data_IF_106959232444
#
_entry.id   IF_106959232444
#
_cell.length_a   1.000
_cell.length_b   1.000
_cell.length_c   1.000
_cell.angle_alpha   90.00
_cell.angle_beta   90.00
_cell.angle_gamma   90.00
#
_symmetry.space_group_name_H-M   'P 1'
#
loop_
_entity.id
_entity.type
_entity.pdbx_description
1 polymer ?
#
# COMPACT_ATOMS: atom_id res chain seq x y z
N UNK A 1 -13.70 -30.32 14.65
CA UNK A 1 -13.19 -29.22 13.48
C UNK A 1 -11.74 -29.24 14.22
N UNK A 2 -10.73 -29.56 13.10
CA UNK A 2 -9.27 -29.51 13.39
C UNK A 2 -8.79 -28.40 13.04
N UNK A 3 -8.74 -27.49 13.77
CA UNK A 3 -7.83 -25.84 13.28
C UNK A 3 -6.48 -26.09 12.76
N UNK A 4 -7.11 -26.29 11.35
CA UNK A 4 -5.73 -26.19 10.68
C UNK A 4 -4.63 -25.28 10.75
N UNK A 5 -3.62 -25.99 11.15
CA UNK A 5 -2.15 -25.11 11.71
C UNK A 5 -1.44 -24.60 10.32
N UNK A 6 -1.82 -23.74 10.33
CA UNK A 6 -1.19 -22.75 8.96
C UNK A 6 0.04 -23.02 8.64
N UNK A 7 0.14 -22.96 7.32
CA UNK A 7 1.90 -23.97 6.84
C UNK A 7 2.16 -23.01 6.02
N UNK A 8 3.32 -22.25 6.42
CA UNK A 8 4.33 -21.33 5.05
C UNK A 8 4.53 -22.32 3.97
N UNK A 9 4.25 -22.30 2.82
CA UNK A 9 5.15 -22.99 1.70
C UNK A 9 6.06 -22.43 1.17
N UNK A 10 7.34 -22.38 0.86
CA UNK A 10 8.33 -21.82 -0.18
C UNK A 10 8.48 -23.06 -1.03
N UNK A 11 8.38 -22.30 -2.27
CA UNK A 11 8.63 -22.85 -3.45
C UNK A 11 10.00 -22.84 -4.26
N UNK A 12 10.71 -23.51 -4.79
CA UNK A 12 12.21 -23.42 -5.59
C UNK A 12 11.56 -23.61 -7.16
N UNK A 13 12.00 -22.96 -7.83
CA UNK A 13 11.78 -23.12 -8.91
C UNK A 13 10.97 -21.54 -10.43
N UNK A 14 11.25 -21.91 -11.19
CA UNK A 14 10.46 -20.83 -12.29
C UNK A 14 8.92 -20.91 -11.33
N UNK A 15 8.87 -19.31 -11.39
CA UNK A 15 7.16 -18.90 -10.68
C UNK A 15 6.16 -19.21 -11.68
N UNK A 16 6.48 -19.19 -12.95
CA UNK A 16 5.62 -19.35 -14.08
C UNK A 16 5.04 -20.89 -13.69
N UNK A 17 5.86 -22.09 -13.82
CA UNK A 17 5.76 -23.78 -13.72
C UNK A 17 4.89 -23.07 -12.45
N UNK A 18 5.49 -23.04 -11.31
CA UNK A 18 4.99 -23.39 -10.17
C UNK A 18 3.70 -22.69 -9.82
N UNK A 19 2.77 -21.40 -10.48
CA UNK A 19 1.69 -20.76 -10.60
C UNK A 19 0.62 -21.88 -11.19
N UNK A 20 1.53 -22.38 -12.28
CA UNK A 20 0.31 -23.15 -13.60
C UNK A 20 0.36 -24.49 -12.64
N UNK A 21 0.97 -25.07 -11.94
CA UNK A 21 1.23 -26.64 -11.48
C UNK A 21 0.80 -26.88 -10.31
N UNK A 22 0.89 -25.62 -8.95
CA UNK A 22 0.98 -25.94 -7.76
C UNK A 22 0.17 -24.78 -7.02
N UNK A 23 -0.66 -24.06 -7.71
CA UNK A 23 -1.15 -23.13 -7.50
C UNK A 23 -2.69 -22.84 -7.91
N UNK A 24 -3.87 -23.63 -7.23
CA UNK A 24 -5.08 -23.25 -8.21
C UNK A 24 -5.75 -22.21 -8.03
N UNK A 25 -6.65 -22.17 -9.01
CA UNK A 25 -7.44 -20.45 -9.62
C UNK A 25 -8.57 -20.20 -8.28
N UNK A 26 -8.42 -18.96 -8.09
CA UNK A 26 -8.85 -18.04 -7.01
C UNK A 26 -8.90 -18.86 -5.26
N UNK A 27 -7.70 -19.02 -5.14
CA UNK A 27 -6.84 -19.27 -3.87
C UNK A 27 -6.11 -18.69 -3.05
N UNK A 28 -5.93 -17.16 -3.55
CA UNK A 28 -4.95 -16.46 -3.46
C UNK A 28 -5.62 -14.89 -2.91
N UNK A 29 -5.43 -14.06 -1.80
CA UNK A 29 -6.40 -13.15 -1.09
C UNK A 29 -5.61 -11.90 -1.78
N UNK A 30 -4.36 -12.12 -1.74
CA UNK A 30 -3.07 -11.01 -2.01
C UNK A 30 -2.05 -11.46 -2.33
N UNK A 31 -1.61 -10.56 -3.36
CA UNK A 31 -0.07 -10.87 -4.26
C UNK A 31 0.62 -9.59 -3.52
N UNK A 32 1.71 -9.79 -3.30
CA UNK A 32 2.78 -8.84 -3.65
C UNK A 32 3.95 -9.22 -4.67
N UNK A 33 4.14 -8.46 -5.45
CA UNK A 33 4.92 -8.96 -6.63
C UNK A 33 6.33 -8.36 -6.81
N UNK A 34 7.30 -8.81 -6.61
CA UNK A 34 8.25 -7.57 -6.85
C UNK A 34 9.29 -8.42 -7.82
N UNK A 35 9.38 -8.12 -8.79
CA UNK A 35 10.00 -8.70 -9.79
C UNK A 35 11.53 -7.79 -10.75
N UNK A 36 12.54 -8.50 -10.94
CA UNK A 36 13.67 -8.13 -11.64
C UNK A 36 12.98 -6.74 -12.50
N UNK A 37 13.53 -5.46 -12.21
CA UNK A 37 13.13 -4.44 -12.83
C UNK A 37 13.98 -3.83 -14.22
N UNK A 38 14.56 -4.94 -14.46
CA UNK A 38 15.30 -4.86 -15.92
C UNK A 38 16.67 -3.84 -16.05
N UNK A 39 17.34 -3.60 -14.72
CA UNK A 39 17.83 -2.30 -14.32
C UNK A 39 19.06 -2.85 -15.14
N UNK A 40 19.24 -3.42 -16.04
CA UNK A 40 21.06 -4.30 -16.35
C UNK A 40 22.09 -3.95 -14.78
N UNK A 41 21.33 -4.31 -14.34
CA UNK A 41 22.42 -4.69 -12.59
C UNK A 41 22.64 -6.03 -12.61
N UNK A 42 23.67 -6.86 -12.62
CA UNK A 42 23.80 -8.20 -11.99
C UNK A 42 23.60 -8.22 -10.47
N UNK A 43 23.07 -8.43 -10.44
CA UNK A 43 22.65 -8.93 -8.83
C UNK A 43 23.41 -10.01 -8.20
N UNK A 44 25.12 -10.21 -8.32
CA UNK A 44 25.68 -11.62 -7.69
C UNK A 44 25.69 -11.09 -6.31
N UNK A 45 25.02 -12.08 -5.11
CA UNK A 45 24.99 -12.16 -4.10
C UNK A 45 26.91 -12.79 -3.52
N UNK A 46 27.32 -11.81 -3.19
CA UNK A 46 28.70 -11.88 -2.52
C UNK A 46 28.51 -13.01 -1.31
N UNK A 47 28.37 -14.19 -1.38
CA UNK A 47 28.77 -15.00 -0.02
C UNK A 47 30.47 -14.75 -0.08
N UNK A 48 30.93 -14.11 0.88
CA UNK A 48 32.32 -13.83 1.50
C UNK A 48 32.36 -14.83 2.55
N UNK A 49 33.34 -15.81 2.30
CA UNK A 49 33.49 -16.61 3.71
C UNK A 49 34.57 -16.05 4.54
N UNK A 50 34.56 -16.43 6.05
CA UNK A 50 35.27 -15.99 6.45
C UNK A 50 36.58 -15.53 6.74
N UNK A 51 37.20 -16.24 5.78
CA UNK A 51 38.27 -16.26 5.28
C UNK A 51 38.78 -15.35 4.28
N UNK A 52 37.90 -14.26 3.76
CA UNK A 52 37.96 -13.34 2.54
C UNK A 52 38.15 -13.50 1.23
N UNK A 53 37.91 -15.04 0.93
CA UNK A 53 37.99 -15.65 -0.23
C UNK A 53 37.08 -15.81 -0.83
N UNK A 54 36.37 -15.44 -2.10
CA UNK A 54 35.16 -15.67 -2.84
C UNK A 54 35.29 -17.54 -3.17
N UNK A 55 33.88 -17.47 -2.25
CA UNK A 55 33.42 -19.06 -2.17
C UNK A 55 33.12 -19.95 -3.83
N UNK A 56 33.34 -20.70 -4.45
CA UNK A 56 33.49 -21.77 -5.49
C UNK A 56 32.07 -21.98 -5.45
N UNK A 57 30.91 -21.52 -4.55
CA UNK A 57 29.67 -21.37 -4.83
C UNK A 57 28.96 -19.99 -5.08
N UNK A 58 29.81 -19.29 -6.03
CA UNK A 58 29.15 -18.11 -6.43
C UNK A 58 28.43 -18.84 -7.26
N UNK A 59 27.00 -18.59 -6.69
CA UNK A 59 25.88 -19.04 -7.70
C UNK A 59 25.61 -17.54 -8.21
N UNK A 60 25.49 -17.39 -9.25
CA UNK A 60 25.11 -16.21 -10.31
C UNK A 60 23.18 -16.34 -9.77
N UNK A 61 22.98 -15.45 -9.29
CA UNK A 61 21.39 -15.42 -8.40
C UNK A 61 20.47 -15.11 -9.64
N UNK A 62 20.83 -14.21 -10.55
CA UNK A 62 19.96 -13.85 -10.83
C UNK A 62 20.99 -12.81 -11.95
N UNK A 63 20.63 -12.62 -13.67
CA UNK A 63 21.07 -11.53 -14.27
C UNK A 63 19.72 -10.64 -14.67
N UNK A 64 19.52 -9.42 -13.86
CA UNK A 64 18.31 -8.96 -14.11
C UNK A 64 18.96 -7.75 -15.50
N UNK A 65 18.36 -8.85 -16.80
CA UNK A 65 19.12 -8.39 -18.20
C UNK A 65 18.13 -9.56 -18.75
N UNK A 66 17.34 -8.99 -19.87
CA UNK A 66 16.57 -9.76 -20.51
C UNK A 66 16.87 -9.12 -21.87
N UNK A 67 16.85 -10.69 -22.71
CA UNK A 67 17.59 -10.51 -24.21
C UNK A 67 16.20 -10.46 -24.79
N UNK A 68 15.71 -10.23 -26.19
CA UNK A 68 14.98 -10.81 -26.83
C UNK A 68 15.41 -12.09 -28.17
N UNK A 69 14.76 -13.10 -27.76
CA UNK A 69 15.41 -14.42 -28.30
C UNK A 69 14.16 -15.73 -28.48
N UNK A 70 14.72 -16.90 -28.45
CA UNK A 70 13.39 -17.71 -29.02
C UNK A 70 12.92 -18.10 -28.04
N UNK A 71 13.05 -17.85 -26.69
CA UNK A 71 12.25 -18.31 -25.73
C UNK A 71 11.31 -16.98 -25.66
N UNK A 72 11.30 -15.64 -25.46
CA UNK A 72 10.84 -14.48 -25.85
C UNK A 72 9.81 -14.89 -26.99
N UNK A 73 10.30 -15.16 -27.92
CA UNK A 73 9.69 -15.11 -29.19
C UNK A 73 8.04 -16.19 -28.92
N UNK A 74 8.60 -17.45 -28.55
CA UNK A 74 7.69 -18.74 -28.13
C UNK A 74 6.98 -17.89 -27.19
N UNK A 75 7.47 -17.35 -25.87
CA UNK A 75 6.36 -16.74 -24.74
C UNK A 75 5.62 -15.82 -25.96
N UNK A 76 5.60 -14.80 -27.05
CA UNK A 76 4.72 -13.86 -27.32
C UNK A 76 3.91 -14.38 -28.34
N UNK A 77 4.02 -15.73 -28.77
CA UNK A 77 3.44 -16.28 -29.84
C UNK A 77 2.38 -17.05 -29.04
N UNK A 78 2.62 -17.47 -27.77
CA UNK A 78 1.65 -18.55 -26.93
C UNK A 78 0.44 -17.35 -26.62
N UNK A 79 0.99 -16.31 -25.88
CA UNK A 79 0.07 -14.92 -25.43
C UNK A 79 -0.57 -14.35 -26.76
N UNK A 80 -0.20 -14.08 -27.89
CA UNK A 80 -1.21 -14.06 -28.83
C UNK A 80 -1.69 -14.91 -29.22
N UNK A 81 -1.83 -16.44 -29.48
CA UNK A 81 -2.60 -17.28 -29.97
C UNK A 81 -3.67 -17.55 -28.63
N UNK A 82 -3.36 -17.62 -27.41
CA UNK A 82 -4.02 -18.51 -26.64
C UNK A 82 -4.53 -17.44 -25.35
N UNK A 83 -3.92 -16.22 -25.45
CA UNK A 83 -4.24 -15.48 -24.05
C UNK A 83 -5.35 -14.68 -24.37
N UNK A 84 -5.75 -13.60 -23.58
CA UNK A 84 -6.66 -12.80 -23.05
C UNK A 84 -6.68 -11.76 -24.49
N UNK A 85 -7.56 -11.45 -25.08
CA UNK A 85 -7.74 -10.84 -26.40
C UNK A 85 -6.94 -9.23 -26.43
N UNK A 86 -7.39 -8.73 -25.61
CA UNK A 86 -6.86 -7.28 -24.90
C UNK A 86 -5.57 -7.27 -24.97
N UNK A 87 -5.06 -8.02 -24.05
CA UNK A 87 -3.28 -8.71 -23.69
C UNK A 87 -2.62 -8.69 -25.31
N UNK A 88 -3.06 -9.50 -25.88
CA UNK A 88 -2.78 -9.93 -27.14
C UNK A 88 -2.81 -8.86 -28.17
N UNK A 89 -4.12 -7.82 -28.63
CA UNK A 89 -3.59 -7.01 -28.97
C UNK A 89 -2.42 -5.97 -28.80
N UNK A 90 -2.32 -5.79 -27.23
CA UNK A 90 -1.70 -4.59 -26.42
C UNK A 90 -0.03 -5.28 -27.27
N UNK A 91 0.10 -6.41 -26.85
CA UNK A 91 1.52 -7.06 -27.13
C UNK A 91 1.94 -6.77 -28.25
N UNK A 92 1.00 -6.87 -29.14
CA UNK A 92 1.13 -7.02 -30.94
C UNK A 92 1.67 -5.46 -31.23
N UNK A 93 1.02 -4.13 -30.59
CA UNK A 93 1.12 -3.12 -30.39
C UNK A 93 2.48 -2.08 -30.42
N UNK A 94 2.97 -3.35 -28.74
CA UNK A 94 4.14 -2.58 -27.91
C UNK A 94 5.20 -3.39 -28.78
N UNK A 95 5.04 -4.61 -29.59
CA UNK A 95 5.57 -5.13 -30.38
C UNK A 95 6.58 -4.08 -31.93
N UNK A 96 5.46 -3.65 -32.33
CA UNK A 96 5.31 -3.03 -33.43
C UNK A 96 6.00 -1.52 -33.04
N UNK A 97 5.43 -1.12 -31.77
CA UNK A 97 6.24 0.31 -31.07
C UNK A 97 7.93 0.26 -31.11
N UNK A 98 8.31 -0.88 -29.93
CA UNK A 98 9.15 -1.05 -29.58
C UNK A 98 10.07 -1.69 -30.18
N UNK A 99 10.24 -2.72 -31.35
CA UNK A 99 10.52 -3.53 -31.81
C UNK A 99 11.13 -4.97 -30.75
N UNK A 100 11.74 -5.40 -31.52
CA UNK A 100 12.71 -6.80 -30.38
C UNK A 100 13.22 -6.44 -29.95
N UNK A 101 13.61 -5.70 -28.70
CA UNK A 101 14.34 -5.33 -27.69
C UNK A 101 14.23 -5.69 -26.09
N UNK A 102 14.70 -5.66 -25.27
CA UNK A 102 15.34 -6.12 -24.14
C UNK A 102 13.74 -5.47 -23.12
N UNK A 103 13.30 -4.53 -23.28
CA UNK A 103 12.12 -4.57 -22.73
C UNK A 103 11.09 -5.51 -23.42
N UNK A 104 11.03 -5.39 -24.27
CA UNK A 104 9.39 -6.03 -25.11
C UNK A 104 10.14 -7.92 -24.57
N UNK A 105 11.29 -8.27 -24.12
CA UNK A 105 11.33 -9.70 -23.83
C UNK A 105 11.13 -9.24 -22.39
N UNK A 106 11.35 -8.76 -21.76
CA UNK A 106 10.81 -8.34 -20.18
C UNK A 106 8.97 -8.38 -19.93
N UNK A 107 8.34 -7.54 -20.84
CA UNK A 107 6.95 -7.03 -20.85
C UNK A 107 6.46 -8.81 -21.12
N UNK A 108 7.10 -9.14 -22.41
CA UNK A 108 6.19 -10.25 -22.45
C UNK A 108 6.64 -11.69 -21.35
N UNK A 109 7.32 -11.74 -20.69
CA UNK A 109 7.78 -12.24 -19.53
C UNK A 109 7.07 -12.28 -18.44
N UNK A 110 6.56 -10.87 -18.46
CA UNK A 110 6.09 -10.34 -17.23
C UNK A 110 4.49 -10.96 -17.38
N UNK A 111 4.25 -10.53 -19.00
CA UNK A 111 2.43 -10.96 -19.56
C UNK A 111 1.94 -12.43 -18.94
N UNK A 112 3.12 -12.97 -19.05
CA UNK A 112 2.41 -14.61 -18.67
C UNK A 112 2.52 -14.93 -17.34
N UNK A 113 3.18 -14.33 -16.46
CA UNK A 113 3.66 -14.37 -15.30
C UNK A 113 2.22 -13.92 -14.56
N UNK A 114 1.46 -12.35 -14.93
CA UNK A 114 0.70 -11.54 -14.72
C UNK A 114 -0.62 -12.65 -14.91
N UNK A 115 -1.12 -13.52 -16.10
CA UNK A 115 -2.19 -13.80 -16.49
C UNK A 115 -2.17 -15.06 -15.54
N UNK A 116 -1.17 -15.69 -15.06
CA UNK A 116 -1.18 -17.14 -13.91
C UNK A 116 -1.53 -16.04 -12.61
N UNK A 117 -1.07 -15.00 -12.46
CA UNK A 117 -1.23 -14.00 -11.19
C UNK A 117 -2.74 -14.00 -10.83
N UNK A 118 -3.13 -13.26 -12.12
CA UNK A 118 -4.67 -12.62 -11.96
C UNK A 118 -5.47 -14.11 -11.61
N UNK A 119 -5.05 -15.77 -12.87
CA UNK A 119 -6.00 -16.84 -12.55
C UNK A 119 -6.15 -17.40 -10.86
N UNK A 120 -4.86 -16.95 -10.00
CA UNK A 120 -4.92 -17.72 -8.89
C UNK A 120 -5.53 -16.99 -7.94
N UNK A 121 -5.75 -15.46 -8.41
CA UNK A 121 -5.73 -14.29 -7.40
C UNK A 121 -8.07 -14.38 -7.29
N UNK A 122 -7.84 -14.36 -5.75
CA UNK A 122 -9.89 -14.63 -5.56
C UNK A 122 -10.27 -12.77 -6.52
N UNK A 123 -11.76 -13.23 -6.44
CA UNK A 123 -12.46 -12.32 -6.94
C UNK A 123 -12.36 -11.24 -5.71
N UNK A 124 -12.43 -11.02 -4.73
CA UNK A 124 -12.16 -10.01 -3.81
C UNK A 124 -10.35 -10.33 -3.22
N UNK A 125 -9.69 -10.37 -4.20
CA UNK A 125 -8.07 -10.69 -3.93
C UNK A 125 -8.25 -9.16 -4.94
N UNK A 126 -6.62 -8.82 -3.58
CA UNK A 126 -5.81 -7.76 -4.50
C UNK A 126 -4.58 -8.21 -4.71
N UNK A 127 -3.90 -7.22 -6.07
CA UNK A 127 -2.19 -7.68 -6.51
C UNK A 127 -1.58 -6.11 -6.24
N UNK A 128 -0.61 -6.04 -5.87
CA UNK A 128 0.34 -5.25 -5.44
C UNK A 128 1.65 -5.51 -6.65
N UNK A 129 2.03 -4.57 -7.02
CA UNK A 129 3.50 -5.01 -8.80
C UNK A 129 4.57 -3.56 -8.02
N UNK A 130 5.62 -3.92 -7.31
CA UNK A 130 6.35 -2.85 -7.50
C UNK A 130 7.12 -2.98 -8.32
N UNK A 131 7.77 -2.34 -8.51
CA UNK A 131 8.83 -2.01 -10.35
C UNK A 131 9.48 -0.60 -9.82
N UNK A 132 10.11 0.40 -10.87
CA UNK A 132 10.97 0.92 -11.33
C UNK A 132 10.22 1.85 -12.01
N UNK A 133 10.69 3.04 -11.99
CA UNK A 133 9.93 3.91 -12.91
C UNK A 133 10.29 3.45 -14.38
N UNK A 134 11.34 2.96 -15.01
CA UNK A 134 11.71 2.81 -16.12
C UNK A 134 10.79 1.75 -17.19
N UNK A 135 10.29 0.91 -16.23
CA UNK A 135 9.22 -0.36 -16.74
C UNK A 135 8.04 0.10 -16.40
N UNK A 136 7.54 0.71 -15.35
CA UNK A 136 6.28 0.61 -14.68
C UNK A 136 5.68 1.39 -15.67
N UNK A 137 4.95 2.25 -16.13
CA UNK A 137 4.45 2.82 -17.21
C UNK A 137 4.05 1.36 -18.39
N UNK A 138 4.93 0.40 -18.88
CA UNK A 138 4.42 -0.71 -19.69
C UNK A 138 3.71 -1.33 -18.54
N UNK A 139 4.32 -1.58 -17.65
CA UNK A 139 3.68 -2.97 -16.73
C UNK A 139 2.30 -2.37 -16.13
N UNK A 140 1.90 -1.12 -16.12
CA UNK A 140 0.79 0.07 -16.20
C UNK A 140 -0.12 -0.73 -17.25
N UNK A 141 0.24 -0.96 -18.14
CA UNK A 141 -0.72 -0.84 -19.45
C UNK A 141 -0.66 -2.36 -19.48
N UNK A 142 -0.06 -3.07 -19.30
CA UNK A 142 -0.07 -4.58 -18.70
C UNK A 142 -1.29 -5.01 -18.01
N UNK A 143 -1.29 -4.42 -16.54
CA UNK A 143 -2.23 -4.51 -15.98
C UNK A 143 -3.64 -4.16 -15.81
N UNK A 144 -3.89 -3.08 -16.83
CA UNK A 144 -5.07 -2.64 -17.17
C UNK A 144 -5.66 -3.61 -18.25
N UNK A 145 -4.80 -4.82 -18.88
CA UNK A 145 -5.18 -5.15 -20.43
C UNK A 145 -5.76 -6.71 -19.59
N UNK A 146 -5.20 -7.10 -18.31
CA UNK A 146 -5.73 -8.12 -17.66
C UNK A 146 -6.20 -8.03 -17.08
N UNK A 147 -6.06 -7.11 -15.81
CA UNK A 147 -7.10 -6.93 -14.58
C UNK A 147 -8.38 -5.90 -15.08
N UNK A 148 -8.27 -4.96 -15.93
CA UNK A 148 -9.00 -3.86 -16.42
C UNK A 148 -9.11 -2.49 -15.34
N UNK A 149 -8.60 -1.22 -16.47
CA UNK A 149 -8.79 -0.33 -15.89
C UNK A 149 -9.60 -0.08 -14.84
N UNK A 150 -10.78 -0.39 -14.44
CA UNK A 150 -11.86 0.07 -13.58
C UNK A 150 -11.37 -0.66 -12.17
N UNK A 151 -10.04 -1.70 -12.33
CA UNK A 151 -9.88 -2.21 -11.38
C UNK A 151 -8.19 -1.71 -10.89
N UNK A 152 -7.99 -0.96 -11.26
CA UNK A 152 -7.22 -0.16 -10.79
C UNK A 152 -7.36 0.86 -9.60
N UNK A 153 -6.68 0.92 -8.60
CA UNK A 153 -7.38 1.64 -7.36
C UNK A 153 -5.65 2.74 -6.86
N UNK A 154 -4.71 2.25 -7.15
CA UNK A 154 -3.56 3.51 -7.12
C UNK A 154 -2.44 3.40 -7.70
N UNK A 155 -1.64 4.14 -7.80
CA UNK A 155 0.11 4.11 -8.07
C UNK A 155 0.70 4.89 -6.84
N UNK A 156 1.25 4.19 -6.09
CA UNK A 156 1.73 4.24 -4.80
C UNK A 156 3.60 4.64 -5.28
N UNK A 157 3.70 5.88 -5.02
CA UNK A 157 5.23 6.54 -5.04
C UNK A 157 6.14 6.30 -3.93
N UNK A 158 6.61 5.76 -3.85
CA UNK A 158 7.51 4.80 -2.84
C UNK A 158 9.36 5.49 -2.77
N UNK A 159 9.33 6.52 -1.75
CA UNK A 159 10.71 7.37 -1.67
C UNK A 159 11.59 6.08 -0.75
N UNK A 160 12.59 5.69 -1.97
CA UNK A 160 13.44 4.69 -1.31
C UNK A 160 14.96 5.52 -0.83
N UNK A 161 15.26 5.82 -1.63
CA UNK A 161 16.53 7.00 -1.24
C UNK A 161 16.49 8.49 -0.82
N UNK A 162 17.65 9.06 -0.51
CA UNK A 162 17.82 10.71 -0.53
C UNK A 162 18.00 10.94 -2.00
N UNK A 163 18.38 12.61 -2.50
CA UNK A 163 18.86 12.54 -3.21
C UNK A 163 20.31 12.08 -3.92
N UNK A 164 20.88 11.82 -5.34
CA UNK A 164 21.93 11.57 -5.43
C UNK A 164 22.41 12.43 -6.33
N UNK A 165 23.77 12.86 -6.35
CA UNK A 165 24.27 13.71 -7.59
C UNK A 165 23.67 13.29 -8.98
N UNK A 166 23.14 14.08 -10.14
CA UNK A 166 22.85 13.90 -11.04
C UNK A 166 23.03 14.45 -11.48
N UNK A 167 23.82 14.84 -13.23
CA UNK A 167 24.59 16.10 -13.88
C UNK A 167 23.46 16.59 -14.92
N UNK A 168 22.69 15.54 -15.10
CA UNK A 168 21.71 16.46 -16.25
C UNK A 168 20.52 16.11 -16.75
N UNK A 169 19.71 15.29 -15.41
CA UNK A 169 18.49 14.93 -14.82
C UNK A 169 18.21 15.59 -13.15
N UNK A 170 17.22 14.34 -12.52
CA UNK A 170 16.96 14.88 -11.54
C UNK A 170 17.20 13.37 -11.14
N UNK A 171 17.87 13.01 -9.82
CA UNK A 171 18.23 11.98 -9.32
C UNK A 171 16.98 10.67 -9.18
N UNK A 172 16.63 9.54 -9.41
CA UNK A 172 16.01 8.88 -9.32
C UNK A 172 16.30 8.84 -7.81
N UNK A 173 15.25 8.78 -7.29
CA UNK A 173 14.63 8.63 -5.61
C UNK A 173 13.72 7.33 -5.43
N UNK A 174 12.62 7.22 -6.47
CA UNK A 174 11.45 6.68 -5.63
C UNK A 174 11.40 5.44 -6.67
N UNK A 175 10.73 4.43 -5.95
CA UNK A 175 9.96 3.26 -7.21
C UNK A 175 8.26 3.32 -7.00
N UNK A 176 7.56 2.52 -7.75
CA UNK A 176 5.90 2.48 -8.49
C UNK A 176 5.89 1.29 -7.25
N UNK A 177 4.80 1.38 -7.02
CA UNK A 177 3.92 0.20 -7.12
C UNK A 177 2.55 0.45 -7.53
N UNK A 178 2.23 -0.33 -8.00
CA UNK A 178 0.64 -0.18 -8.82
C UNK A 178 -0.22 -1.44 -7.77
N UNK A 179 -1.32 -1.05 -7.78
CA UNK A 179 -2.25 -1.61 -6.65
C UNK A 179 -3.46 -1.57 -7.82
N UNK A 180 -3.73 -3.06 -8.01
CA UNK A 180 -4.91 -3.21 -8.13
C UNK A 180 -6.23 -4.30 -7.56
N UNK A 181 -6.73 -4.65 -7.66
CA UNK A 181 -7.77 -5.51 -7.40
C UNK A 181 -8.38 -6.30 -8.07
N UNK A 182 -8.77 -7.84 -8.36
CA UNK A 182 -9.19 -8.28 -8.97
C UNK A 182 -11.11 -8.13 -9.47
N UNK A 183 -11.53 -7.39 -8.61
CA UNK A 183 -12.78 -7.31 -8.79
C UNK A 183 -13.33 -6.07 -7.98
N UNK A 184 -14.73 -5.41 -7.89
CA UNK A 184 -14.76 -4.59 -6.82
C UNK A 184 -14.58 -4.54 -5.23
N UNK A 185 -15.46 -5.70 -5.26
CA UNK A 185 -15.87 -6.38 -3.99
C UNK A 185 -14.03 -6.85 -3.24
N UNK A 186 -13.42 -5.88 -3.09
CA UNK A 186 -12.21 -6.10 -2.57
C UNK A 186 -11.59 -5.55 -1.09
N UNK A 187 -11.33 -6.72 -0.54
CA UNK A 187 -10.80 -6.34 1.01
C UNK A 187 -9.52 -4.98 1.54
N UNK A 188 -10.16 -3.84 1.72
CA UNK A 188 -9.15 -3.14 2.19
C UNK A 188 -8.98 -2.60 3.23
N UNK A 189 -8.21 -2.63 4.06
CA UNK A 189 -7.90 -1.90 5.60
C UNK A 189 -7.39 -0.83 5.44
N UNK A 190 -7.36 0.14 5.92
CA UNK A 190 -6.89 1.62 5.81
C UNK A 190 -5.75 1.21 7.04
N UNK A 191 -4.51 1.65 6.31
CA UNK A 191 -3.18 1.68 6.64
C UNK A 191 -3.08 3.07 7.28
N UNK A 192 -2.51 3.20 8.70
CA UNK A 192 -2.43 4.35 9.20
C UNK A 192 -1.36 4.19 9.88
N UNK A 193 -0.74 5.44 10.33
CA UNK A 193 0.71 6.59 10.28
C UNK A 193 0.99 7.00 12.09
N UNK A 194 1.44 6.78 12.27
CA UNK A 194 1.29 7.82 13.70
C UNK A 194 1.38 9.08 13.01
N UNK A 195 0.65 10.36 14.03
CA UNK A 195 1.12 11.59 14.05
C UNK A 195 2.59 12.36 13.96
N UNK A 196 2.71 13.48 13.04
CA UNK A 196 3.68 14.13 13.08
C UNK A 196 3.78 15.17 14.12
N UNK A 197 4.77 14.77 15.48
CA UNK A 197 5.16 16.01 16.71
C UNK A 197 4.80 17.00 16.04
N UNK A 198 5.06 17.57 14.20
CA UNK A 198 4.88 19.30 14.50
C UNK A 198 3.05 18.85 14.32
N UNK A 199 2.11 18.35 13.81
CA UNK A 199 0.92 18.19 13.70
C UNK A 199 0.41 18.19 14.94
N UNK A 200 0.68 17.56 16.12
CA UNK A 200 0.04 17.26 17.40
C UNK A 200 0.19 18.86 17.67
N UNK A 201 1.96 19.65 17.80
CA UNK A 201 2.16 20.95 18.24
C UNK A 201 1.12 21.92 17.75
N UNK A 202 0.87 21.63 16.26
CA UNK A 202 0.12 22.61 16.17
C UNK A 202 -1.23 22.78 16.08
N UNK A 203 -1.76 21.40 16.20
CA UNK A 203 -3.30 21.05 16.26
C UNK A 203 -3.95 20.97 17.09
N UNK A 204 -3.02 20.23 18.44
CA UNK A 204 -3.18 19.93 19.72
C UNK A 204 -3.23 21.03 20.79
N UNK A 205 -3.89 20.94 21.72
CA UNK A 205 -3.59 21.75 22.92
C UNK A 205 -3.55 20.81 24.25
N UNK A 206 -2.91 20.84 25.66
CA UNK A 206 -3.56 20.47 26.52
C UNK A 206 -5.01 20.48 27.13
N UNK A 207 -5.47 19.61 27.76
CA UNK A 207 -6.83 19.94 28.46
C UNK A 207 -6.42 20.28 30.07
N UNK A 208 -7.64 20.24 30.67
CA UNK A 208 -7.32 20.58 32.49
C UNK A 208 -6.99 19.23 32.85
N UNK A 209 -7.09 18.20 32.43
CA UNK A 209 -6.65 16.66 33.01
C UNK A 209 -5.50 16.55 31.85
N UNK A 210 -4.79 17.20 31.17
CA UNK A 210 -3.23 16.97 30.45
C UNK A 210 -3.47 16.09 29.32
N UNK A 211 -4.70 15.93 29.14
CA UNK A 211 -5.47 14.90 27.80
C UNK A 211 -5.07 16.08 26.50
N UNK A 212 -4.22 15.19 25.23
CA UNK A 212 -4.24 16.15 24.18
C UNK A 212 -5.41 16.73 23.67
N UNK A 213 -5.92 17.53 22.87
CA UNK A 213 -7.24 17.41 22.64
C UNK A 213 -6.83 18.26 21.16
N UNK A 214 -7.62 18.04 19.97
CA UNK A 214 -7.59 18.93 19.09
C UNK A 214 -8.57 20.04 18.88
N UNK A 215 -7.63 21.60 18.81
CA UNK A 215 -8.03 22.74 19.26
C UNK A 215 -8.08 23.42 17.70
N UNK A 216 -7.91 22.73 16.42
CA UNK A 216 -8.02 23.95 15.38
C UNK A 216 -9.23 23.45 14.42
N UNK A 217 -9.41 23.87 13.45
CA UNK A 217 -11.08 24.27 12.97
C UNK A 217 -11.30 23.02 12.15
N UNK A 218 -12.62 22.95 11.70
CA UNK A 218 -12.85 21.74 10.90
C UNK A 218 -13.53 20.63 12.33
N UNK A 219 -13.85 20.90 13.67
CA UNK A 219 -14.69 20.51 15.12
C UNK A 219 -15.63 20.31 14.38
N UNK A 220 -17.00 21.15 13.01
CA UNK A 220 -18.10 20.96 13.52
C UNK A 220 -18.06 20.15 12.75
N UNK A 221 -19.55 19.60 13.28
CA UNK A 221 -20.85 18.28 13.53
C UNK A 221 -21.55 18.50 12.32
N UNK A 222 -21.06 19.25 11.48
CA UNK A 222 -22.14 19.85 10.10
C UNK A 222 -21.62 19.83 8.56
N UNK A 223 -22.31 18.65 7.57
CA UNK A 223 -22.02 18.93 6.34
C UNK A 223 -22.72 19.91 5.46
N UNK A 224 -22.55 19.99 4.39
CA UNK A 224 -23.18 21.16 3.39
C UNK A 224 -24.54 20.49 2.99
N UNK A 225 -25.48 21.63 2.50
CA UNK A 225 -26.55 21.36 1.86
C UNK A 225 -27.49 21.32 3.15
N UNK A 226 -28.69 21.74 3.49
CA UNK A 226 -29.66 21.28 4.08
C UNK A 226 -30.73 20.22 3.83
N UNK A 227 -31.10 19.35 4.97
CA UNK A 227 -32.43 18.18 5.02
C UNK A 227 -33.59 18.47 5.24
N UNK A 228 -34.52 17.53 4.98
CA UNK A 228 -35.38 17.36 5.72
C UNK A 228 -35.68 16.57 6.80
N UNK A 229 -34.57 15.22 6.72
CA UNK A 229 -34.83 14.57 7.78
C UNK A 229 -34.05 14.86 8.68
N UNK A 230 -34.20 13.49 10.42
CA UNK A 230 -33.78 13.99 11.20
C UNK A 230 -32.44 15.03 11.64
N UNK A 231 -31.39 14.69 10.11
CA UNK A 231 -29.93 15.29 10.35
C UNK A 231 -30.22 16.76 10.05
N UNK A 232 -31.38 17.17 9.77
CA UNK A 232 -32.18 18.91 9.53
C UNK A 232 -32.78 19.14 10.73
N UNK A 233 -32.55 18.69 12.07
CA UNK A 233 -33.37 19.12 13.11
C UNK A 233 -33.17 19.97 14.03
N UNK A 234 -33.30 20.89 14.74
CA UNK A 234 -32.32 21.41 15.78
C UNK A 234 -32.23 21.16 16.92
N UNK A 235 -30.95 21.42 17.32
CA UNK A 235 -30.27 20.55 18.63
C UNK A 235 -30.00 21.59 19.48
N UNK A 236 -30.46 21.73 20.94
CA UNK A 236 -29.60 22.25 21.85
C UNK A 236 -29.47 23.90 21.45
N UNK A 237 -30.69 24.38 20.56
CA UNK A 237 -30.80 26.06 20.14
C UNK A 237 -30.04 25.76 18.82
N UNK A 238 -29.34 25.19 18.30
CA UNK A 238 -28.72 25.14 16.31
C UNK A 238 -29.80 24.91 15.98
N UNK A 239 -29.88 25.40 14.48
CA UNK A 239 -30.60 24.69 13.41
C UNK A 239 -29.97 24.89 12.15
N UNK A 240 -29.23 23.73 11.93
CA UNK A 240 -28.34 23.62 10.94
C UNK A 240 -29.36 24.14 9.38
N UNK A 241 -30.31 23.87 9.41
CA UNK A 241 -31.11 23.97 8.16
C UNK A 241 -30.85 25.63 7.63
N UNK A 242 -31.18 26.59 8.60
CA UNK A 242 -31.25 28.11 9.21
C UNK A 242 -29.35 28.71 8.08
N UNK A 243 -28.69 27.60 8.00
CA UNK A 243 -27.28 28.22 7.83
C UNK A 243 -26.92 27.04 6.59
N UNK A 244 -27.97 25.96 5.88
CA UNK A 244 -27.88 25.58 4.82
C UNK A 244 -26.99 24.37 4.98
N UNK A 245 -27.33 23.67 6.18
CA UNK A 245 -26.22 22.54 6.47
C UNK A 245 -26.91 21.30 6.70
N UNK A 246 -26.87 20.68 7.17
CA UNK A 246 -27.08 19.20 8.16
C UNK A 246 -26.21 18.93 8.99
N UNK A 247 -26.23 18.13 10.30
CA UNK A 247 -25.78 17.09 11.18
C UNK A 247 -25.41 16.05 10.17
N UNK A 248 -23.53 16.23 10.38
CA UNK A 248 -22.83 14.79 10.10
C UNK A 248 -21.95 14.65 11.49
N UNK A 249 -22.67 13.29 11.62
CA UNK A 249 -22.15 13.08 12.52
C UNK A 249 -21.01 12.10 12.40
N UNK A 250 -19.74 12.20 12.72
CA UNK A 250 -18.63 11.34 12.29
C UNK A 250 -18.79 9.76 12.86
N UNK A 251 -18.90 8.48 11.72
CA UNK A 251 -18.74 7.25 12.20
C UNK A 251 -17.64 7.02 13.11
N UNK A 252 -16.48 7.46 12.99
CA UNK A 252 -15.48 6.98 14.14
C UNK A 252 -16.29 6.74 15.81
N UNK A 253 -17.14 7.91 16.18
CA UNK A 253 -17.58 7.74 17.41
C UNK A 253 -17.99 5.90 17.60
N UNK A 254 -18.61 5.87 16.80
CA UNK A 254 -19.04 4.43 17.06
C UNK A 254 -18.22 3.16 17.32
N UNK A 255 -17.43 2.93 17.89
CA UNK A 255 -16.17 2.59 18.32
C UNK A 255 -15.97 2.85 19.55
N UNK A 256 -16.04 4.34 19.74
CA UNK A 256 -15.85 4.99 21.47
C UNK A 256 -17.17 4.55 22.31
N UNK A 257 -18.54 4.29 21.81
CA UNK A 257 -20.40 4.51 22.11
C UNK A 257 -20.44 3.10 22.05
N UNK A 258 -21.24 2.78 22.97
CA UNK A 258 -22.11 1.19 23.28
C UNK A 258 -22.61 0.88 21.63
N UNK A 259 -22.76 -0.38 21.68
CA UNK A 259 -23.48 -0.59 20.21
C UNK A 259 -24.70 -0.01 19.78
N UNK A 260 -25.89 0.38 20.75
CA UNK A 260 -26.78 0.43 20.52
C UNK A 260 -26.68 1.90 19.77
N UNK A 261 -25.60 2.80 19.77
CA UNK A 261 -25.32 4.37 19.46
C UNK A 261 -25.38 4.07 17.94
N UNK A 262 -24.95 2.92 17.27
CA UNK A 262 -24.78 2.93 15.75
C UNK A 262 -26.15 2.98 15.32
N UNK A 263 -27.39 2.89 15.91
CA UNK A 263 -28.64 2.86 15.46
C UNK A 263 -29.71 4.05 15.89
N UNK A 264 -29.00 4.63 16.48
CA UNK A 264 -29.82 6.13 16.88
C UNK A 264 -30.01 7.25 15.62
N UNK A 265 -30.86 8.10 15.71
CA UNK A 265 -31.26 8.85 14.63
C UNK A 265 -29.99 10.34 14.56
N UNK A 266 -29.59 11.12 14.08
CA UNK A 266 -28.81 11.97 14.03
C UNK A 266 -29.04 12.94 15.01
N UNK A 267 -29.88 13.36 15.92
CA UNK A 267 -30.06 14.40 16.92
C UNK A 267 -30.00 12.96 18.02
N UNK A 268 -30.30 12.22 18.39
CA UNK A 268 -29.83 11.39 19.31
C UNK A 268 -28.52 10.83 19.41
N UNK A 269 -27.68 10.56 18.32
CA UNK A 269 -26.15 10.57 18.68
C UNK A 269 -25.65 12.05 18.69
N UNK A 270 -25.76 12.89 18.47
CA UNK A 270 -25.69 14.71 18.80
C UNK A 270 -25.74 14.57 20.53
N UNK A 271 -26.81 14.10 21.01
CA UNK A 271 -26.78 13.99 22.71
C UNK A 271 -26.65 12.91 23.35
N UNK A 272 -26.39 11.73 22.84
CA UNK A 272 -25.35 10.82 23.12
C UNK A 272 -23.61 11.06 23.77
N UNK A 273 -23.21 11.97 22.42
CA UNK A 273 -21.73 12.18 22.33
C UNK A 273 -21.63 13.87 23.06
N UNK A 274 -23.00 14.50 23.68
CA UNK A 274 -22.73 15.19 24.50
C UNK A 274 -22.46 15.25 25.48
N UNK A 275 -23.70 14.17 26.12
CA UNK A 275 -23.40 13.09 27.30
C UNK A 275 -22.39 12.89 27.81
N UNK A 276 -21.35 12.14 26.72
CA UNK A 276 -19.89 11.43 27.03
C UNK A 276 -18.82 12.10 26.61
N UNK A 277 -19.41 13.65 27.17
CA UNK A 277 -18.09 14.37 26.46
C UNK A 277 -17.14 14.83 25.45
N UNK A 278 -17.68 13.81 24.33
CA UNK A 278 -17.34 14.24 23.03
C UNK A 278 -17.54 15.57 22.08
N UNK A 279 -18.51 16.07 22.76
CA UNK A 279 -19.08 17.19 22.01
C UNK A 279 -19.43 18.17 22.70
N UNK A 280 -18.75 19.69 22.85
CA UNK A 280 -18.35 21.10 23.65
C UNK A 280 -19.70 22.00 23.13
N UNK A 281 -20.58 22.71 24.19
CA UNK A 281 -21.01 24.11 23.21
C UNK A 281 -20.33 25.22 24.32
N UNK A 282 -19.60 26.14 23.74
CA UNK A 282 -18.93 26.99 24.21
C UNK A 282 -19.67 28.67 23.98
N UNK A 283 -19.62 29.20 25.34
CA UNK A 283 -20.33 30.41 24.94
C UNK A 283 -20.39 31.30 23.41
N UNK A 284 -20.91 31.71 22.85
CA UNK A 284 -21.10 32.87 21.90
C UNK A 284 -20.35 31.91 20.55
N UNK A 285 -19.74 30.62 20.59
CA UNK A 285 -20.14 29.47 19.18
C UNK A 285 -20.73 29.43 18.28
N UNK A 286 -20.34 29.79 17.15
CA UNK A 286 -21.59 29.26 16.10
C UNK A 286 -22.27 28.22 15.66
N UNK A 287 -21.68 26.85 16.09
CA UNK A 287 -21.58 25.45 16.06
C UNK A 287 -20.95 24.93 17.07
N UNK A 288 -21.71 23.57 18.24
CA UNK A 288 -21.06 22.63 18.85
C UNK A 288 -19.82 22.72 17.80
N UNK A 289 -18.84 21.86 18.95
CA UNK A 289 -17.95 21.29 18.65
C UNK A 289 -17.24 20.17 19.15
N UNK A 290 -16.61 19.17 18.05
CA UNK A 290 -15.64 17.83 18.49
C UNK A 290 -14.70 17.96 19.20
N UNK A 291 -14.91 17.39 20.32
CA UNK A 291 -13.77 16.60 21.51
C UNK A 291 -13.13 15.69 20.26
N UNK A 292 -11.85 15.90 20.36
CA UNK A 292 -10.93 14.52 19.70
C UNK A 292 -9.76 14.54 20.09
N UNK A 293 -9.59 13.44 21.19
CA UNK A 293 -8.39 13.28 22.12
C UNK A 293 -7.64 12.04 21.50
N UNK A 294 -6.40 12.92 21.32
CA UNK A 294 -5.16 12.06 20.20
C UNK A 294 -5.04 10.62 20.82
N UNK A 295 -5.13 10.58 22.29
CA UNK A 295 -5.23 8.53 22.29
C UNK A 295 -6.33 7.85 22.33
N UNK A 296 -7.22 8.50 21.24
CA UNK A 296 -8.26 7.86 20.64
C UNK A 296 -8.56 7.82 19.17
N UNK A 297 -7.50 8.02 18.94
CA UNK A 297 -6.86 8.23 17.28
C UNK A 297 -5.93 7.29 17.16
N UNK A 298 -5.56 6.10 16.33
CA UNK A 298 -4.99 5.06 15.20
C UNK A 298 -3.40 5.68 14.44
N UNK A 299 -4.22 7.30 14.29
CA UNK A 299 -2.64 8.08 13.76
C UNK A 299 -4.08 8.95 11.96
N UNK A 300 -2.97 8.82 11.54
CA UNK A 300 -3.35 9.21 9.90
C UNK A 300 -3.60 8.39 8.50
N UNK A 301 -4.68 7.89 7.91
CA UNK A 301 -4.86 7.51 6.62
C UNK A 301 -2.66 7.46 6.25
N UNK A 302 -2.31 6.21 5.69
CA UNK A 302 -1.31 6.46 4.66
C UNK A 302 -1.81 7.33 3.12
N UNK A 303 -1.19 7.90 2.99
CA UNK A 303 -1.78 8.65 1.02
C UNK A 303 -0.79 7.47 0.01
N UNK A 304 -0.79 7.74 -0.83
CA UNK A 304 -0.12 7.36 -2.28
C UNK A 304 1.14 7.63 -2.49
N UNK A 305 1.63 8.74 -1.61
CA UNK A 305 2.93 9.23 -1.82
C UNK A 305 3.78 8.52 -0.03
N UNK A 306 4.70 7.36 -0.35
CA UNK A 306 4.98 6.99 0.77
C UNK A 306 6.67 7.20 1.13
N UNK A 307 6.81 8.54 1.62
CA UNK A 307 7.99 9.37 2.04
C UNK A 307 8.11 8.71 3.54
N UNK A 308 7.13 8.52 3.91
CA UNK A 308 7.14 8.21 5.28
C UNK A 308 7.93 7.12 5.77
N UNK A 309 8.66 6.50 6.84
CA UNK A 309 8.65 5.75 7.19
C UNK A 309 8.27 5.63 9.01
N UNK A 310 8.36 4.43 9.04
CA UNK A 310 8.33 4.10 10.77
C UNK A 310 9.04 4.05 11.56
N UNK A 311 8.95 5.32 12.52
CA UNK A 311 10.05 5.29 14.14
C UNK A 311 10.81 6.44 13.31
N UNK A 312 10.91 7.30 12.37
CA UNK A 312 12.04 8.07 11.63
C UNK A 312 11.93 9.29 12.01
N UNK A 313 12.47 9.84 11.82
CA UNK A 313 12.55 11.49 11.88
C UNK A 313 11.32 12.16 11.53
N UNK A 314 11.05 13.28 12.77
CA UNK A 314 9.70 14.23 12.62
C UNK A 314 8.10 12.72 12.59
N UNK A 315 8.11 11.94 13.13
CA UNK A 315 6.94 11.17 13.88
C UNK A 315 6.95 11.76 15.28
N UNK A 316 5.61 10.78 15.77
CA UNK A 316 5.95 11.17 17.35
C UNK A 316 6.65 9.72 18.34
N UNK A 317 7.18 9.02 17.12
CA UNK A 317 8.02 7.59 17.65
C UNK A 317 9.51 7.91 17.95
N UNK A 318 9.31 9.26 16.76
CA UNK A 318 10.92 9.32 15.76
C UNK A 318 11.47 10.71 16.88
N UNK A 319 12.47 11.35 15.85
CA UNK A 319 13.01 12.51 16.00
C UNK A 319 12.39 13.77 15.51
N UNK A 320 13.23 14.98 15.52
CA UNK A 320 11.43 15.87 15.63
C UNK A 320 12.26 16.75 14.29
N UNK A 321 12.77 16.38 13.66
CA UNK A 321 12.99 16.64 11.70
C UNK A 321 12.00 15.95 11.02
N UNK A 322 11.62 16.50 9.72
CA UNK A 322 10.36 16.69 8.74
C UNK A 322 10.74 15.28 8.05
N UNK A 323 9.62 14.79 7.26
CA UNK A 323 10.03 13.70 6.28
C UNK A 323 10.82 14.33 5.15
N UNK A 324 10.63 15.65 4.87
CA UNK A 324 11.35 16.05 3.93
C UNK A 324 13.29 16.33 4.20
N UNK A 325 13.70 16.00 5.50
CA UNK A 325 14.73 16.15 5.91
C UNK A 325 15.47 14.49 4.92
N UNK A 326 16.13 15.02 4.13
CA UNK A 326 17.14 14.22 3.89
C UNK A 326 17.41 13.01 4.94
N UNK A 327 16.93 12.09 4.87
CA UNK A 327 17.63 10.73 5.69
C UNK A 327 19.09 10.65 5.52
N UNK A 328 19.85 11.81 6.02
CA UNK A 328 21.43 11.15 6.01
C UNK A 328 21.61 9.61 6.51
N UNK A 329 21.75 9.03 5.48
CA UNK A 329 21.98 7.59 5.26
C UNK A 329 23.83 7.83 5.60
N UNK A 330 24.27 7.78 6.78
CA UNK A 330 25.75 8.39 6.68
C UNK A 330 26.42 6.69 6.25
N UNK A 331 26.85 6.94 5.24
CA UNK A 331 28.23 6.50 4.73
C UNK A 331 29.14 6.41 5.46
N UNK A 332 28.91 5.39 6.48
CA UNK A 332 30.24 5.18 7.42
C UNK A 332 29.74 4.24 8.62
N UNK A 333 28.56 3.83 8.76
CA UNK A 333 28.23 2.42 9.82
C UNK A 333 27.70 1.27 9.19
N UNK A 334 28.47 0.17 8.80
CA UNK A 334 27.55 -1.45 8.17
C UNK A 334 26.79 -1.34 9.74
N UNK A 335 25.36 -0.67 9.25
CA UNK A 335 24.28 -0.70 10.67
C UNK A 335 24.18 -1.71 9.97
N UNK A 336 23.86 -2.80 10.59
CA UNK A 336 23.19 -4.23 10.20
C UNK A 336 22.25 -4.43 9.44
N UNK A 337 22.48 -4.53 8.23
CA UNK A 337 22.23 -4.63 6.65
C UNK A 337 21.32 -3.37 6.02
N UNK A 338 21.28 -2.53 5.07
CA UNK A 338 20.35 -1.89 4.50
C UNK A 338 18.96 -2.96 4.18
N UNK A 339 19.59 -3.83 4.37
CA UNK A 339 18.63 -5.51 4.11
C UNK A 339 17.65 -5.86 5.27
N UNK A 340 18.13 -5.07 6.48
CA UNK A 340 16.58 -5.39 7.06
C UNK A 340 15.98 -3.70 6.73
N UNK A 341 15.88 -2.90 6.28
CA UNK A 341 14.71 -2.20 5.77
C UNK A 341 14.53 -2.78 4.35
N UNK A 342 14.58 -3.34 3.91
CA UNK A 342 13.70 -4.81 3.41
C UNK A 342 11.96 -4.19 4.03
N UNK A 343 10.89 -3.69 4.23
CA UNK A 343 10.08 -3.45 4.78
C UNK A 343 9.99 -4.53 5.86
N UNK A 344 9.96 -4.91 6.99
CA UNK A 344 9.81 -5.53 7.46
C UNK A 344 8.57 -6.71 7.65
N UNK A 345 8.73 -6.94 6.46
CA UNK A 345 7.85 -7.50 5.84
C UNK A 345 6.59 -6.10 5.55
N UNK A 346 5.98 -6.39 3.82
CA UNK A 346 4.73 -5.54 4.14
C UNK A 346 3.30 -6.31 5.65
N UNK A 347 4.16 -7.51 5.83
CA UNK A 347 3.46 -7.62 7.38
C UNK A 347 3.37 -6.64 8.42
N UNK A 348 4.34 -5.74 8.59
CA UNK A 348 4.31 -4.63 9.66
C UNK A 348 2.89 -3.58 9.33
N UNK A 349 2.94 -3.49 8.18
CA UNK A 349 1.53 -2.52 7.20
C UNK A 349 0.14 -3.05 7.56
N UNK A 350 0.26 -5.10 7.24
CA UNK A 350 -0.64 -5.70 6.41
C UNK A 350 -1.37 -6.71 8.23
N UNK A 351 0.02 -6.44 8.77
CA UNK A 351 -0.85 -7.47 10.48
C UNK A 351 -1.62 -6.68 11.52
N UNK A 352 -2.50 -5.67 11.32
CA UNK A 352 -3.40 -4.86 12.46
C UNK A 352 -4.95 -5.72 11.91
N UNK A 353 -5.03 -6.64 11.28
CA UNK A 353 -6.28 -7.04 11.34
C UNK A 353 -6.47 -8.34 12.28
N UNK A 354 -7.42 -8.11 13.38
CA UNK A 354 -7.44 -9.46 14.37
C UNK A 354 -8.39 -9.89 14.28
N UNK A 355 -8.39 -10.53 12.63
CA UNK A 355 -9.39 -11.45 12.52
C UNK A 355 -8.72 -12.65 11.47
N UNK A 356 -9.15 -14.20 12.11
CA UNK A 356 -8.38 -14.88 11.35
C UNK A 356 -8.96 -15.64 9.94
N UNK A 357 -9.16 -14.91 9.55
CA UNK A 357 -8.89 -15.19 8.11
C UNK A 357 -8.47 -15.79 7.29
N UNK A 358 -7.46 -16.78 6.72
CA UNK A 358 -6.96 -17.92 6.15
C UNK A 358 -6.52 -17.10 4.97
N UNK A 359 -5.67 -16.25 5.61
CA UNK A 359 -5.17 -15.19 4.36
C UNK A 359 -4.18 -16.05 3.51
N UNK A 360 -3.91 -16.55 2.15
CA UNK A 360 -3.00 -16.99 1.37
C UNK A 360 -2.02 -15.62 1.21
N UNK A 361 -1.41 -15.34 1.65
CA UNK A 361 -0.21 -14.59 0.65
C UNK A 361 0.63 -15.08 -0.37
N UNK A 362 0.88 -15.06 -1.18
CA UNK A 362 2.27 -15.05 -2.40
C UNK A 362 3.11 -13.65 -2.26
N UNK A 363 4.18 -14.06 -1.95
CA UNK A 363 4.97 -12.89 -2.32
C UNK A 363 5.97 -14.15 -3.44
N UNK A 364 6.24 -13.54 -4.91
CA UNK A 364 6.54 -13.64 -5.84
C UNK A 364 7.84 -12.59 -6.01
N UNK A 365 8.81 -13.06 -4.98
CA UNK A 365 10.29 -12.75 -5.61
C UNK A 365 11.09 -13.43 -6.61
N UNK A 366 11.08 -12.90 -7.72
CA UNK A 366 11.82 -13.70 -8.84
C UNK A 366 13.35 -13.81 -8.36
N UNK A 367 13.69 -13.71 -7.13
CA UNK A 367 15.00 -13.94 -6.67
C UNK A 367 15.70 -15.05 -5.50
N UNK A 368 13.96 -16.15 -5.82
CA UNK A 368 14.62 -17.19 -4.76
C UNK A 368 14.99 -18.31 -5.94
N UNK A 369 15.08 -18.21 -7.20
CA UNK A 369 15.87 -19.56 -7.71
C UNK A 369 17.24 -20.34 -7.22
N UNK A 370 17.95 -18.62 -6.31
CA UNK A 370 19.34 -19.60 -5.92
C UNK A 370 19.81 -19.01 -4.81
N UNK A 371 19.04 -18.18 -3.37
CA UNK A 371 19.56 -18.62 -2.58
C UNK A 371 18.51 -19.57 -1.44
N UNK A 372 20.05 -20.52 -1.55
CA UNK A 372 19.44 -21.67 -0.55
C UNK A 372 19.87 -20.85 1.01
N UNK A 373 18.66 -20.83 1.66
CA UNK A 373 18.29 -20.78 3.07
C UNK A 373 18.43 -21.58 3.71
N UNK A 374 19.81 -22.27 4.08
CA UNK A 374 19.53 -22.89 5.26
C UNK A 374 19.33 -22.12 6.60
#
# INVERSE_FOLDING_TARGET
METGRWKNKLYFGDNLDILREHVASETVDLIYLDPPFNSNVSYNVLFQEKSGERSAAQITAFEDTWQWGMESEYAYQEIVKEGPRKLSDLLQALRVFLGQNDMMAYITMMAQRMVELHRVLKQTGSIYLHCDPTASHYLKLLMDAIFGIVNFRNEIIWRRTGTHNATRTFGPIHDVILFYSKGDAYLFNIVRRPYMKEHVRRRYREDSEGRLVFSSGGNVLTGAGATQGDSGQPWRGFDPTAKNRHWAVPRFYEQLMPDEYKNLPPTEKLEALYQAGHIRIEPGVAWPVMVRYLDERDGMPVPDIWAYQPYTEGTLHGTDQGIDADVAYGWGQPTQSVWDIRPKSPRAYWSASSQPAATMVIWCSTLSAAAGLR
#
